data_IF_825591789919
#
_entry.id   IF_825591789919
#
_cell.length_a   1.000
_cell.length_b   1.000
_cell.length_c   1.000
_cell.angle_alpha   90.00
_cell.angle_beta   90.00
_cell.angle_gamma   90.00
#
_symmetry.space_group_name_H-M   'P 1'
#
loop_
_entity.id
_entity.type
_entity.pdbx_description
1 polymer ?
#
# COMPACT_ATOMS: atom_id res chain seq x y z
N UNK A 1 68.48 -22.62 25.44
CA UNK A 1 67.58 -21.92 25.80
C UNK A 1 67.12 -21.11 24.58
N UNK A 2 65.77 -22.04 24.70
CA UNK A 2 65.22 -22.06 23.85
C UNK A 2 63.39 -21.26 23.82
N UNK A 3 63.83 -19.88 23.76
CA UNK A 3 62.56 -19.26 23.27
C UNK A 3 61.39 -18.88 22.26
N UNK A 4 60.30 -20.36 23.06
CA UNK A 4 59.51 -20.42 21.59
C UNK A 4 58.05 -19.39 22.03
N UNK A 5 58.28 -18.52 20.92
CA UNK A 5 57.10 -17.13 20.79
C UNK A 5 55.72 -17.78 20.06
N UNK A 6 54.83 -17.81 20.66
CA UNK A 6 53.57 -18.01 20.49
C UNK A 6 52.67 -16.94 20.15
N UNK A 7 52.58 -16.88 18.47
CA UNK A 7 51.63 -15.82 18.09
C UNK A 7 50.45 -16.50 18.20
N UNK A 8 49.94 -15.99 18.50
CA UNK A 8 48.05 -16.31 19.29
C UNK A 8 47.64 -15.44 18.20
N UNK A 9 46.96 -15.52 17.27
CA UNK A 9 46.55 -14.79 15.65
C UNK A 9 44.95 -15.01 16.12
N UNK A 10 44.55 -13.83 16.63
CA UNK A 10 42.96 -14.01 16.70
C UNK A 10 41.60 -13.39 15.88
N UNK A 11 41.13 -14.20 15.62
CA UNK A 11 40.06 -14.43 14.56
C UNK A 11 38.95 -13.59 14.90
N UNK A 12 39.27 -12.24 14.67
CA UNK A 12 37.71 -11.41 14.13
C UNK A 12 37.37 -11.69 13.74
N UNK A 13 35.89 -12.48 13.93
CA UNK A 13 35.01 -12.66 13.37
C UNK A 13 33.55 -11.62 13.15
N UNK A 14 33.86 -11.14 12.02
CA UNK A 14 32.52 -10.15 11.95
C UNK A 14 31.36 -10.49 11.68
N UNK A 15 30.32 -10.49 12.51
CA UNK A 15 28.83 -10.75 12.21
C UNK A 15 28.58 -10.06 11.28
N UNK A 16 28.15 -10.37 9.81
CA UNK A 16 27.78 -9.24 9.18
C UNK A 16 26.09 -9.84 9.85
N UNK A 17 25.64 -8.93 10.07
CA UNK A 17 24.34 -8.49 10.04
C UNK A 17 23.33 -8.68 9.35
N UNK A 18 22.92 -9.54 8.65
CA UNK A 18 22.15 -9.93 7.34
C UNK A 18 20.80 -8.81 8.16
N UNK A 19 20.78 -7.72 6.99
CA UNK A 19 19.65 -7.10 7.19
C UNK A 19 18.52 -7.40 6.46
N UNK A 20 17.10 -8.18 7.13
CA UNK A 20 16.27 -8.85 6.58
C UNK A 20 15.75 -7.94 6.23
N UNK A 21 14.97 -8.03 5.12
CA UNK A 21 13.80 -7.02 4.49
C UNK A 21 12.64 -6.98 5.40
N UNK A 22 11.83 -6.03 6.53
CA UNK A 22 10.98 -6.29 7.17
C UNK A 22 9.89 -6.73 5.83
N UNK A 23 8.99 -8.22 6.13
CA UNK A 23 7.80 -8.38 5.47
C UNK A 23 6.85 -7.40 6.11
N UNK A 24 5.48 -6.99 5.15
CA UNK A 24 4.63 -6.60 5.78
C UNK A 24 3.56 -7.52 6.82
N UNK A 25 2.63 -6.75 7.76
CA UNK A 25 1.88 -8.15 8.20
C UNK A 25 0.89 -7.85 7.63
N UNK A 26 0.01 -8.65 7.38
CA UNK A 26 -1.28 -9.40 7.08
C UNK A 26 -2.35 -8.96 7.94
N UNK A 27 -3.52 -8.25 7.09
CA UNK A 27 -4.19 -8.03 8.41
C UNK A 27 -5.05 -6.23 7.59
N UNK A 28 -5.62 -5.56 8.57
CA UNK A 28 -6.19 -4.68 8.49
C UNK A 28 -5.10 -3.27 8.10
N UNK A 29 -5.34 -2.69 7.22
CA UNK A 29 -4.33 -1.96 7.03
C UNK A 29 -5.41 -0.01 6.71
N UNK A 30 -5.01 0.61 6.94
CA UNK A 30 -5.05 2.49 6.71
C UNK A 30 -4.05 3.04 5.68
N UNK A 31 -5.37 3.76 4.82
CA UNK A 31 -4.06 4.34 3.81
C UNK A 31 -4.42 5.73 3.68
N UNK A 32 -3.44 6.73 3.36
CA UNK A 32 -3.37 7.88 3.39
C UNK A 32 -2.89 8.44 2.34
N UNK A 33 -3.86 8.77 1.44
CA UNK A 33 -3.03 10.11 -0.10
C UNK A 33 -2.40 11.25 0.63
N UNK A 34 -1.42 10.96 0.66
CA UNK A 34 -0.68 12.56 1.39
C UNK A 34 -0.24 13.53 -0.23
N UNK A 35 -0.17 13.00 -1.06
CA UNK A 35 0.06 13.75 -2.95
C UNK A 35 -0.73 13.23 -3.82
N UNK A 36 -1.27 14.09 -4.20
CA UNK A 36 -2.10 13.95 -5.29
C UNK A 36 -2.19 14.46 -6.58
N UNK A 37 -1.35 14.89 -7.82
CA UNK A 37 -0.96 15.70 -8.89
C UNK A 37 -1.73 15.26 -9.96
N UNK A 38 -2.38 15.27 -11.15
CA UNK A 38 -2.58 15.29 -12.53
C UNK A 38 -1.94 16.50 -13.34
N UNK A 39 -1.94 15.59 -14.58
CA UNK A 39 -1.23 16.76 -15.28
C UNK A 39 -1.42 17.70 -15.81
N UNK A 40 -0.37 18.99 -15.68
CA UNK A 40 -0.66 20.30 -15.18
C UNK A 40 -1.97 21.18 -14.65
N UNK A 41 -2.13 20.07 -13.43
CA UNK A 41 -2.78 20.59 -12.09
C UNK A 41 -2.05 20.84 -10.59
N UNK A 42 -2.08 21.66 -9.76
CA UNK A 42 -1.42 21.51 -8.42
C UNK A 42 -1.86 20.42 -7.86
N UNK A 43 -1.18 20.31 -6.77
CA UNK A 43 -1.39 18.84 -5.59
C UNK A 43 -3.18 19.22 -5.37
N UNK A 44 -4.08 18.55 -5.49
CA UNK A 44 -4.98 18.57 -5.28
C UNK A 44 -5.45 17.84 -3.66
N UNK A 45 -4.67 17.02 -3.06
CA UNK A 45 -4.77 16.90 -1.93
C UNK A 45 -5.63 17.46 -1.07
N UNK A 46 -5.29 18.77 -0.81
CA UNK A 46 -6.41 19.11 -0.18
C UNK A 46 -7.59 19.52 -0.45
N UNK A 47 -8.47 19.30 -2.13
CA UNK A 47 -9.42 19.33 -2.62
C UNK A 47 -10.25 18.08 -2.24
N UNK A 48 -9.36 17.38 -2.30
CA UNK A 48 -9.73 15.86 -1.60
C UNK A 48 -10.09 15.76 -0.56
N UNK A 49 -9.59 16.36 0.68
CA UNK A 49 -9.63 16.41 2.11
C UNK A 49 -10.46 17.56 2.01
N UNK A 50 -11.55 18.44 1.53
CA UNK A 50 -12.37 19.30 1.73
C UNK A 50 -13.51 18.41 0.82
N UNK A 51 -13.36 17.44 -0.19
CA UNK A 51 -14.88 16.89 -0.63
C UNK A 51 -14.91 15.42 0.62
N UNK A 52 -14.00 14.80 0.63
CA UNK A 52 -13.97 14.05 2.43
C UNK A 52 -15.17 14.34 3.58
N UNK A 53 -14.40 15.73 3.91
CA UNK A 53 -15.21 16.63 4.52
C UNK A 53 -16.83 16.90 4.41
N UNK A 54 -17.41 16.78 3.39
CA UNK A 54 -18.60 16.67 2.31
C UNK A 54 -19.49 15.60 2.27
N UNK A 55 -18.31 14.30 2.53
CA UNK A 55 -18.97 13.16 2.35
C UNK A 55 -19.62 12.57 3.78
N UNK A 56 -18.91 13.68 4.86
CA UNK A 56 -19.57 13.56 6.49
C UNK A 56 -20.70 13.77 6.52
N UNK A 57 -20.99 15.15 5.58
CA UNK A 57 -22.35 16.26 5.97
C UNK A 57 -23.69 15.38 5.27
N UNK A 58 -23.23 14.14 4.19
CA UNK A 58 -24.98 13.18 3.61
C UNK A 58 -25.40 13.07 4.66
N UNK A 59 -26.52 12.83 4.54
CA UNK A 59 -27.78 12.60 5.26
C UNK A 59 -27.32 11.00 5.80
N UNK A 60 -27.75 10.17 6.85
CA UNK A 60 -26.87 9.18 7.26
C UNK A 60 -27.28 7.79 6.43
N UNK A 61 -28.63 7.61 5.54
CA UNK A 61 -29.11 7.13 4.85
C UNK A 61 -28.06 6.91 3.12
N UNK A 62 -27.56 8.25 3.07
CA UNK A 62 -26.94 8.03 2.18
C UNK A 62 -25.03 7.49 2.48
N UNK A 63 -25.11 8.02 3.65
CA UNK A 63 -23.62 7.40 4.13
C UNK A 63 -23.77 5.88 3.89
N UNK A 64 -24.69 5.44 4.79
CA UNK A 64 -24.35 3.86 4.41
C UNK A 64 -24.96 3.22 3.41
N UNK A 65 -25.21 3.74 2.61
CA UNK A 65 -25.22 3.16 1.21
C UNK A 65 -24.01 3.36 0.81
N UNK A 66 -23.17 4.52 0.64
CA UNK A 66 -21.85 4.59 -0.06
C UNK A 66 -21.26 3.56 0.89
N UNK A 67 -21.14 3.72 1.74
CA UNK A 67 -20.38 2.53 3.25
C UNK A 67 -20.75 0.98 2.86
N UNK A 68 -22.07 0.82 1.94
CA UNK A 68 -22.43 -0.98 1.56
C UNK A 68 -21.40 -0.82 0.29
N UNK A 69 -21.47 -0.01 -0.55
CA UNK A 69 -20.68 -0.59 -2.06
C UNK A 69 -19.08 -0.20 -1.68
N UNK A 70 -18.85 0.85 -1.36
CA UNK A 70 -17.87 0.15 -0.37
C UNK A 70 -16.94 -0.87 -0.27
N UNK A 71 -17.88 -1.34 0.78
CA UNK A 71 -17.68 -2.75 1.97
C UNK A 71 -17.37 -3.68 1.07
N UNK A 72 -18.72 -3.99 -0.27
CA UNK A 72 -18.64 -4.85 -1.08
C UNK A 72 -17.74 -4.89 -2.40
N UNK A 73 -16.79 -3.82 -2.09
CA UNK A 73 -15.51 -3.96 -2.97
C UNK A 73 -14.32 -4.00 -1.87
N UNK A 74 -14.29 -4.77 -1.00
CA UNK A 74 -13.20 -4.76 0.37
C UNK A 74 -12.72 -3.50 0.46
N UNK A 75 -13.59 -2.42 0.67
CA UNK A 75 -13.08 -1.27 0.46
C UNK A 75 -13.37 -0.52 1.97
N UNK A 76 -13.01 0.43 3.05
CA UNK A 76 -13.98 0.77 3.87
C UNK A 76 -13.73 2.13 4.24
N UNK A 77 -14.04 3.16 4.60
CA UNK A 77 -13.87 4.65 4.86
C UNK A 77 -13.63 4.98 5.92
N UNK A 78 -12.12 4.84 6.68
CA UNK A 78 -12.11 5.39 8.04
C UNK A 78 -12.65 6.55 8.16
N UNK A 79 -12.60 7.37 9.53
CA UNK A 79 -13.11 8.02 10.49
C UNK A 79 -12.48 9.35 9.71
N UNK A 80 -11.17 9.69 9.44
CA UNK A 80 -10.91 10.86 9.10
C UNK A 80 -10.71 10.69 7.07
N UNK A 81 -11.63 10.01 6.26
CA UNK A 81 -11.16 9.75 5.22
C UNK A 81 -10.46 9.41 4.72
N UNK A 82 -9.51 8.25 5.54
CA UNK A 82 -8.56 7.27 5.21
C UNK A 82 -8.88 5.99 4.33
N UNK A 83 -8.84 5.52 3.66
CA UNK A 83 -9.36 4.22 3.09
C UNK A 83 -8.53 3.30 4.07
N UNK A 84 -9.50 1.95 4.28
CA UNK A 84 -9.14 0.82 4.75
C UNK A 84 -9.42 -0.47 3.74
N UNK A 85 -8.57 -1.23 3.64
CA UNK A 85 -8.27 -2.33 3.18
C UNK A 85 -7.57 -3.21 3.60
N UNK A 86 -7.72 -4.67 3.08
CA UNK A 86 -7.16 -5.56 4.13
C UNK A 86 -6.08 -6.24 3.19
N UNK A 87 -4.86 -6.37 3.39
CA UNK A 87 -3.69 -6.96 2.71
C UNK A 87 -3.65 -8.70 3.38
N UNK A 88 -4.12 -9.55 2.36
CA UNK A 88 -4.42 -10.57 2.51
C UNK A 88 -2.70 -11.15 3.00
N UNK A 89 -2.36 -12.81 3.72
CA UNK A 89 -1.25 -13.19 3.74
C UNK A 89 -0.34 -13.55 2.84
N UNK A 90 -1.23 -13.69 1.49
CA UNK A 90 -0.97 -14.08 0.58
C UNK A 90 -0.05 -13.23 -0.31
N UNK A 91 -0.72 -11.71 -0.36
CA UNK A 91 -0.30 -10.26 -0.74
C UNK A 91 0.62 -10.01 0.50
N UNK A 92 1.08 -10.33 1.10
CA UNK A 92 2.15 -9.87 2.09
C UNK A 92 3.45 -10.46 1.75
N UNK A 93 3.16 -11.65 1.58
CA UNK A 93 4.68 -12.51 1.10
C UNK A 93 4.66 -12.36 -0.28
N UNK A 94 4.18 -11.94 -1.15
CA UNK A 94 4.47 -12.06 -2.49
C UNK A 94 5.14 -10.72 -3.39
N UNK A 95 5.55 -9.81 -1.77
CA UNK A 95 6.47 -8.92 -2.73
C UNK A 95 4.90 -7.63 -3.10
N UNK A 96 3.97 -8.06 -3.48
CA UNK A 96 2.76 -7.92 -4.32
C UNK A 96 1.71 -7.16 -3.76
N UNK A 97 1.81 -6.43 -3.07
CA UNK A 97 0.38 -5.54 -3.01
C UNK A 97 -0.07 -5.01 -3.79
N UNK A 98 0.23 -5.06 -5.26
CA UNK A 98 -0.24 -4.74 -5.92
C UNK A 98 -0.42 -5.68 -7.48
N UNK A 99 -0.08 -6.97 -7.16
CA UNK A 99 -0.44 -8.09 -7.62
C UNK A 99 -1.68 -8.71 -8.43
N UNK A 100 -2.50 -7.88 -7.26
CA UNK A 100 -3.82 -8.42 -7.26
C UNK A 100 -4.31 -8.20 -8.88
N UNK A 101 -5.67 -9.03 -9.33
CA UNK A 101 -6.26 -8.40 -10.60
C UNK A 101 -6.42 -6.66 -9.94
N UNK A 102 -5.60 -5.90 -9.86
CA UNK A 102 -6.26 -4.55 -9.92
C UNK A 102 -8.00 -4.45 -10.50
N UNK A 103 -8.81 -4.59 -9.73
CA UNK A 103 -9.58 -3.56 -10.21
C UNK A 103 -9.94 -2.40 -11.10
N UNK A 104 -8.49 -2.04 -11.17
CA UNK A 104 -8.43 -0.69 -12.08
C UNK A 104 -8.04 -1.17 -13.61
N UNK A 105 -7.78 -2.39 -14.41
CA UNK A 105 -7.73 -2.69 -15.33
C UNK A 105 -6.05 -2.57 -15.60
N UNK A 106 -5.31 -2.38 -14.64
CA UNK A 106 -4.03 -2.28 -14.73
C UNK A 106 -3.03 -4.18 -14.32
N UNK A 107 -2.38 -4.39 -14.87
CA UNK A 107 -1.46 -5.72 -14.84
C UNK A 107 0.07 -5.48 -14.10
N UNK A 108 0.57 -6.31 -13.47
CA UNK A 108 1.99 -6.11 -12.73
C UNK A 108 3.04 -6.74 -14.29
N UNK A 109 3.40 -5.90 -14.65
CA UNK A 109 4.36 -6.11 -15.75
C UNK A 109 6.10 -6.51 -15.62
N UNK A 110 6.83 -5.88 -14.49
CA UNK A 110 7.54 -6.04 -13.07
C UNK A 110 7.92 -5.86 -11.81
N UNK A 111 7.95 -6.33 -11.58
CA UNK A 111 8.58 -6.31 -9.93
C UNK A 111 10.55 -6.33 -9.62
N UNK A 112 10.60 -5.61 -8.70
CA UNK A 112 12.01 -5.99 -8.02
C UNK A 112 12.12 -5.32 -6.56
N UNK A 113 12.77 -5.90 -5.84
CA UNK A 113 12.82 -5.87 -4.41
C UNK A 113 14.55 -5.34 -4.09
N UNK A 114 14.81 -4.26 -3.75
CA UNK A 114 16.40 -4.23 -3.14
C UNK A 114 16.32 -3.63 -1.36
N UNK A 115 16.77 -4.59 -0.47
CA UNK A 115 16.61 -4.30 0.88
C UNK A 115 15.14 -3.92 1.05
N UNK A 116 14.51 -2.44 2.01
CA UNK A 116 13.11 -2.29 1.89
C UNK A 116 12.74 -1.87 1.19
N UNK A 117 13.03 -1.31 0.09
CA UNK A 117 12.02 -0.69 -1.57
C UNK A 117 12.30 -2.19 -2.14
N UNK A 118 10.50 -1.61 -2.80
CA UNK A 118 10.07 -2.47 -4.04
C UNK A 118 9.82 -1.74 -4.80
N UNK A 119 10.31 -1.60 -6.02
CA UNK A 119 9.84 -0.89 -7.67
C UNK A 119 9.08 -1.71 -8.11
N UNK A 120 8.29 -1.33 -9.36
CA UNK A 120 7.75 -2.23 -10.22
C UNK A 120 6.81 -1.71 -10.90
N UNK A 121 6.35 -2.07 -11.99
CA UNK A 121 5.61 -1.64 -13.36
C UNK A 121 4.42 -2.12 -13.37
N UNK A 122 3.38 -1.59 -13.62
CA UNK A 122 2.23 -1.83 -14.44
C UNK A 122 1.75 -1.17 -15.47
N UNK A 123 1.66 -2.09 -16.08
CA UNK A 123 0.43 -1.96 -17.41
C UNK A 123 -0.84 -1.87 -17.82
N UNK A 124 -1.70 -0.62 -18.03
CA UNK A 124 -3.16 -0.22 -17.65
C UNK A 124 -3.95 -0.20 -18.94
N UNK A 125 -5.19 -0.62 -18.90
CA UNK A 125 -6.04 -1.09 -20.07
C UNK A 125 -7.19 0.46 -20.04
N UNK A 126 -7.52 0.43 -18.61
CA UNK A 126 -8.51 1.64 -18.54
C UNK A 126 -8.36 2.17 -17.25
N UNK A 127 -7.86 4.05 -17.19
CA UNK A 127 -7.34 4.48 -18.77
C UNK A 127 -6.06 3.49 -19.21
N UNK A 128 -6.01 3.41 -20.67
CA UNK A 128 -4.63 3.28 -21.17
C UNK A 128 -3.30 3.85 -20.58
N UNK A 129 -2.14 2.91 -20.14
CA UNK A 129 -1.07 3.78 -19.95
C UNK A 129 0.09 2.75 -18.99
N UNK A 130 0.81 3.25 -18.60
CA UNK A 130 1.91 2.77 -17.39
C UNK A 130 2.06 3.32 -16.36
N UNK A 131 2.18 2.33 -15.23
CA UNK A 131 2.50 3.31 -13.76
C UNK A 131 3.82 2.75 -13.72
N UNK A 132 4.72 3.20 -13.15
CA UNK A 132 5.75 3.09 -11.70
C UNK A 132 5.34 3.10 -10.60
N UNK A 133 6.06 2.51 -9.56
CA UNK A 133 5.80 2.58 -8.51
C UNK A 133 6.93 2.25 -7.28
N UNK A 134 6.67 3.20 -6.62
CA UNK A 134 8.29 2.79 -5.17
C UNK A 134 7.57 2.46 -4.37
N UNK A 135 7.30 1.26 -3.77
CA UNK A 135 7.24 1.36 -2.14
C UNK A 135 8.47 1.22 -0.79
N UNK A 136 8.20 1.89 0.25
CA UNK A 136 9.50 1.52 1.06
C UNK A 136 9.04 1.29 2.63
N UNK A 137 9.08 -0.17 2.91
CA UNK A 137 8.66 -0.73 3.71
C UNK A 137 9.41 0.13 4.98
N UNK A 138 9.64 0.79 6.13
CA UNK A 138 9.74 1.17 7.26
C UNK A 138 9.82 0.54 8.50
N UNK A 139 8.87 -0.69 8.45
CA UNK A 139 8.38 -1.29 9.14
C UNK A 139 7.09 -2.76 8.78
N UNK A 140 7.22 -3.46 9.55
CA UNK A 140 6.31 -5.00 9.13
C UNK A 140 4.93 -3.79 9.63
N UNK A 141 4.83 -2.90 10.11
CA UNK A 141 3.22 -2.28 10.08
C UNK A 141 3.23 -0.75 9.61
N UNK A 142 4.13 -0.30 8.73
CA UNK A 142 4.12 0.81 8.05
C UNK A 142 5.03 0.88 6.73
N UNK A 143 4.53 1.55 5.52
CA UNK A 143 4.85 1.41 4.46
C UNK A 143 4.18 2.68 3.55
N UNK A 144 5.34 3.47 2.65
CA UNK A 144 5.16 4.89 1.89
C UNK A 144 4.94 4.08 0.48
N UNK A 145 4.28 4.38 -0.21
CA UNK A 145 4.24 4.34 -1.62
C UNK A 145 3.80 5.42 -2.90
N UNK A 146 4.65 5.80 -3.45
CA UNK A 146 4.86 6.74 -4.48
C UNK A 146 4.50 6.08 -5.83
N UNK A 147 3.46 6.37 -6.64
CA UNK A 147 3.08 5.49 -8.06
C UNK A 147 3.10 7.17 -8.86
N UNK A 148 3.58 6.53 -10.06
CA UNK A 148 3.41 7.64 -10.72
C UNK A 148 3.41 6.93 -12.71
N UNK A 149 1.67 7.23 -12.77
CA UNK A 149 1.12 6.68 -14.11
C UNK A 149 0.92 8.30 -14.90
N UNK A 150 1.77 7.21 -16.16
CA UNK A 150 1.46 8.03 -17.58
C UNK A 150 0.67 7.12 -18.32
N UNK A 151 -0.17 8.32 -18.96
CA UNK A 151 -0.89 7.81 -20.28
C UNK A 151 -1.67 8.95 -20.88
N UNK A 152 -2.59 8.83 -22.06
CA UNK A 152 -2.81 9.28 -23.19
C UNK A 152 -3.75 11.06 -22.23
N UNK A 153 -4.28 10.58 -20.73
CA UNK A 153 -4.28 11.83 -20.46
C UNK A 153 -3.35 12.72 -19.47
N UNK A 154 -2.27 12.76 -19.78
CA UNK A 154 -1.21 13.07 -19.16
C UNK A 154 -0.92 12.28 -17.81
N UNK A 155 0.32 12.65 -17.26
CA UNK A 155 1.03 12.19 -15.94
C UNK A 155 0.02 12.77 -14.80
N UNK A 156 0.03 11.68 -13.80
CA UNK A 156 -0.57 11.82 -12.54
C UNK A 156 0.24 11.04 -11.66
N UNK A 157 0.51 11.59 -10.62
CA UNK A 157 1.93 11.03 -9.01
C UNK A 157 0.84 10.74 -8.37
N UNK A 158 0.60 9.85 -7.52
CA UNK A 158 0.03 10.07 -6.02
C UNK A 158 0.85 9.01 -5.21
N UNK A 159 0.97 9.80 -4.13
CA UNK A 159 1.80 9.08 -2.96
C UNK A 159 0.68 8.86 -1.81
N UNK A 160 1.39 7.71 -1.30
CA UNK A 160 0.40 7.01 -0.35
C UNK A 160 0.95 6.84 1.41
N UNK A 161 0.63 7.13 2.21
CA UNK A 161 1.15 6.53 3.80
C UNK A 161 0.33 5.51 4.08
N UNK A 162 0.50 3.82 4.55
CA UNK A 162 -0.46 2.77 4.49
C UNK A 162 0.61 2.62 6.11
N UNK A 163 -0.32 2.49 6.93
CA UNK A 163 0.15 1.78 8.27
C UNK A 163 -1.38 0.88 8.44
N UNK A 164 -0.90 -0.27 9.19
CA UNK A 164 -1.71 -1.16 9.60
C UNK A 164 -2.29 -0.91 11.02
N UNK A 165 -3.39 -1.28 11.40
CA UNK A 165 -4.46 -1.17 11.77
C UNK A 165 -4.82 -1.77 12.89
N UNK A 166 -5.60 -3.25 12.26
CA UNK A 166 -5.60 -4.68 13.41
C UNK A 166 -5.14 -6.14 12.23
N UNK A 167 -5.16 -7.20 12.81
CA UNK A 167 -4.30 -8.33 12.23
C UNK A 167 -5.97 -9.02 11.51
N UNK A 168 -6.66 -8.69 12.41
CA UNK A 168 -8.10 -9.18 11.30
C UNK A 168 -8.75 -8.12 10.47
N UNK A 169 -9.34 -8.44 9.56
CA UNK A 169 -9.89 -7.86 8.30
C UNK A 169 -11.19 -8.03 8.82
N UNK A 170 -12.02 -6.70 8.35
CA UNK A 170 -13.31 -6.75 8.84
C UNK A 170 -14.34 -7.87 7.76
N UNK A 171 -15.05 -8.36 8.69
CA UNK A 171 -15.41 -9.24 7.32
C UNK A 171 -16.66 -8.84 6.30
N UNK A 172 -16.39 -8.87 4.91
CA UNK A 172 -17.24 -8.40 4.41
C UNK A 172 -18.58 -8.36 5.06
N UNK A 173 -19.93 -7.54 4.90
CA UNK A 173 -20.94 -7.84 5.59
C UNK A 173 -21.81 -8.71 4.52
N UNK A 174 -22.11 -9.36 5.72
CA UNK A 174 -22.92 -10.65 4.85
C UNK A 174 -24.28 -9.70 4.39
N UNK A 175 -24.41 -10.58 3.24
CA UNK A 175 -26.17 -10.04 2.81
C UNK A 175 -26.81 -10.44 3.26
N UNK A 176 -27.64 -9.66 3.82
CA UNK A 176 -29.11 -9.83 5.12
C UNK A 176 -29.63 -10.89 4.45
N UNK A 177 -30.44 -11.67 4.62
CA UNK A 177 -31.18 -12.60 4.32
C UNK A 177 -32.14 -11.84 3.70
N UNK A 178 -32.44 -12.36 2.48
CA UNK A 178 -33.71 -10.97 2.21
C UNK A 178 -34.91 -11.78 2.88
N UNK A 179 -35.75 -10.94 3.48
CA UNK A 179 -37.00 -11.62 4.12
C UNK A 179 -38.04 -11.67 2.66
N UNK A 180 -38.10 -12.90 2.42
CA UNK A 180 -38.98 -13.62 1.75
C UNK A 180 -40.87 -13.23 2.37
#
# INVERSE_FOLDING_TARGET
>A
MNTAHRLAAGLLLLAAATAQAADIRPGLWEFRSTRMSAAGMPDMSAQLAEMQKQLKNLPPETQRMLQQQMAARGVQLGKDGAVRSCITPEQARQDNIYTGKTDGGCTLASVTRAGNTVRGRLNCTQPPGTADFETTIASPEHFTTRIHMRGAQGDMQADTDARWVAAQCAAPARPSPEAR
#
